data_IF_079367398841
#
_entry.id   IF_079367398841
#
_cell.length_a   1.000
_cell.length_b   1.000
_cell.length_c   1.000
_cell.angle_alpha   90.00
_cell.angle_beta   90.00
_cell.angle_gamma   90.00
#
_symmetry.space_group_name_H-M   'P 1'
#
loop_
_entity.id
_entity.type
_entity.pdbx_description
1 polymer ?
#
# COMPACT_ATOMS: atom_id res chain seq x y z
N UNK A 1 29.36 -20.58 32.16
CA UNK A 1 27.95 -21.70 31.32
C UNK A 1 28.10 -20.57 29.90
N UNK A 2 28.80 -20.46 29.04
CA UNK A 2 28.89 -19.43 27.37
C UNK A 2 30.18 -20.21 26.73
N UNK A 3 29.76 -21.13 26.08
CA UNK A 3 30.26 -21.67 25.19
C UNK A 3 30.60 -22.07 23.92
N UNK A 4 29.02 -21.39 23.26
CA UNK A 4 28.23 -21.44 22.07
C UNK A 4 28.35 -20.01 20.89
N UNK A 5 29.68 -19.76 20.97
CA UNK A 5 29.36 -18.33 19.86
C UNK A 5 30.62 -18.33 19.19
N UNK A 6 31.50 -19.74 19.26
CA UNK A 6 32.21 -19.86 17.93
C UNK A 6 32.61 -21.30 17.21
N UNK A 7 31.55 -21.55 16.32
CA UNK A 7 32.16 -22.70 15.20
C UNK A 7 31.04 -22.85 14.09
N UNK A 8 30.89 -22.28 13.24
CA UNK A 8 30.31 -22.55 11.67
C UNK A 8 30.84 -21.65 10.65
N UNK A 9 32.10 -21.15 10.57
CA UNK A 9 32.50 -20.93 9.14
C UNK A 9 32.72 -22.16 7.96
N UNK A 10 31.33 -22.14 7.09
CA UNK A 10 31.74 -22.72 5.58
C UNK A 10 30.38 -23.32 5.33
N UNK A 11 29.47 -22.54 4.58
CA UNK A 11 28.83 -22.64 3.73
C UNK A 11 28.21 -21.89 2.85
N UNK A 12 29.51 -22.04 1.93
CA UNK A 12 29.02 -21.34 0.52
C UNK A 12 28.56 -22.13 -0.52
N UNK A 13 27.49 -22.20 -0.62
CA UNK A 13 26.61 -22.25 -1.38
C UNK A 13 26.09 -21.27 -1.96
N UNK A 14 26.77 -21.19 -3.42
CA UNK A 14 26.39 -20.42 -5.07
C UNK A 14 24.94 -19.91 -5.13
N UNK A 15 24.64 -18.85 -4.90
CA UNK A 15 23.54 -18.05 -4.93
C UNK A 15 23.55 -17.38 -6.08
N UNK A 16 22.83 -18.67 -7.43
CA UNK A 16 22.68 -18.46 -8.76
C UNK A 16 21.77 -16.68 -9.05
N UNK A 17 22.49 -15.64 -9.83
CA UNK A 17 21.21 -14.75 -9.62
C UNK A 17 20.12 -14.97 -10.79
N UNK A 18 18.59 -14.67 -10.24
CA UNK A 18 17.32 -15.36 -10.79
C UNK A 18 17.62 -14.02 -12.32
N UNK A 19 17.73 -15.26 -12.90
CA UNK A 19 17.10 -14.40 -14.65
C UNK A 19 16.14 -14.29 -14.76
N UNK A 20 15.83 -12.82 -16.09
CA UNK A 20 14.97 -12.59 -16.29
C UNK A 20 13.61 -12.76 -16.50
N UNK A 21 13.49 -14.02 -16.24
CA UNK A 21 12.13 -14.54 -17.00
C UNK A 21 11.06 -14.95 -15.94
N UNK A 22 11.10 -14.37 -14.68
CA UNK A 22 10.63 -14.12 -14.09
C UNK A 22 8.91 -13.00 -14.01
N UNK A 23 9.42 -12.09 -15.12
CA UNK A 23 8.49 -11.02 -15.18
C UNK A 23 7.14 -11.12 -15.18
N UNK A 24 7.25 -12.18 -16.23
CA UNK A 24 6.07 -12.88 -16.65
C UNK A 24 4.32 -13.54 -15.85
N UNK A 25 5.36 -14.11 -14.79
CA UNK A 25 4.73 -14.86 -13.71
C UNK A 25 4.34 -13.88 -12.15
N UNK A 26 4.68 -12.90 -12.13
CA UNK A 26 4.31 -12.14 -10.98
C UNK A 26 2.61 -11.61 -11.60
N UNK A 27 1.77 -11.78 -12.42
CA UNK A 27 0.82 -11.33 -12.64
C UNK A 27 -0.42 -12.18 -12.53
N UNK A 28 -0.29 -13.12 -12.21
CA UNK A 28 -1.17 -14.17 -12.19
C UNK A 28 -1.06 -14.65 -10.50
N UNK A 29 -0.18 -14.19 -9.60
CA UNK A 29 -0.52 -13.71 -7.99
C UNK A 29 -2.24 -13.03 -7.76
N UNK A 30 -2.57 -12.47 -8.98
CA UNK A 30 -3.70 -11.33 -8.05
C UNK A 30 -4.62 -11.72 -8.42
N UNK A 31 -4.83 -13.23 -8.40
CA UNK A 31 -5.64 -14.23 -8.35
C UNK A 31 -5.65 -14.77 -6.80
N UNK A 32 -5.04 -13.73 -5.71
CA UNK A 32 -5.29 -14.91 -4.39
C UNK A 32 -7.01 -15.03 -3.79
N UNK A 33 -7.52 -15.87 -3.10
CA UNK A 33 -8.71 -15.69 -3.31
C UNK A 33 -9.14 -15.15 -1.80
N UNK A 34 -10.51 -14.13 -1.77
CA UNK A 34 -10.83 -13.41 -0.60
C UNK A 34 -10.45 -14.12 0.84
N UNK A 35 -10.48 -15.85 0.57
CA UNK A 35 -9.96 -16.26 2.19
C UNK A 35 -8.44 -16.13 2.64
N UNK A 36 -7.51 -16.02 1.66
CA UNK A 36 -5.91 -15.09 1.67
C UNK A 36 -5.51 -14.24 2.59
N UNK A 37 -6.72 -12.98 2.65
CA UNK A 37 -6.61 -11.88 3.37
C UNK A 37 -7.19 -11.77 4.54
N UNK A 38 -7.63 -13.43 5.50
CA UNK A 38 -7.46 -13.18 7.23
C UNK A 38 -6.45 -13.02 7.69
N UNK A 39 -5.39 -14.03 7.25
CA UNK A 39 -3.89 -13.90 7.63
C UNK A 39 -3.56 -12.90 7.50
N UNK A 40 -3.78 -11.30 6.54
CA UNK A 40 -2.58 -10.42 6.15
C UNK A 40 -3.81 -9.15 7.35
N UNK A 41 -5.10 -9.47 7.50
CA UNK A 41 -5.94 -8.83 8.46
C UNK A 41 -5.36 -9.30 10.08
N UNK A 42 -5.11 -10.40 9.95
CA UNK A 42 -4.44 -10.35 11.77
C UNK A 42 -2.95 -10.25 11.78
N UNK A 43 -2.34 -10.14 11.14
CA UNK A 43 -1.39 -9.42 11.24
C UNK A 43 -1.10 -7.77 10.82
N UNK A 44 -1.98 -7.29 10.66
CA UNK A 44 -2.18 -6.08 10.54
C UNK A 44 -2.60 -5.51 11.60
N UNK A 45 -3.45 -6.05 12.14
CA UNK A 45 -4.63 -5.73 13.76
C UNK A 45 -3.30 -6.10 14.60
N UNK A 46 -2.20 -7.20 14.34
CA UNK A 46 -0.76 -7.33 15.58
C UNK A 46 -0.43 -6.31 15.53
N UNK A 47 0.34 -5.60 14.37
CA UNK A 47 1.15 -4.77 13.97
C UNK A 47 0.32 -3.25 15.09
N UNK A 48 -0.76 -3.19 14.55
CA UNK A 48 -1.52 -1.90 14.78
C UNK A 48 -1.39 -2.20 16.57
N UNK A 49 -2.11 -3.08 16.87
CA UNK A 49 -1.76 -3.51 18.08
C UNK A 49 -0.90 -3.01 19.43
N UNK A 50 0.21 -3.80 18.69
CA UNK A 50 1.90 -4.12 19.22
C UNK A 50 2.56 -2.29 19.05
N UNK A 51 2.01 -1.52 18.32
CA UNK A 51 2.17 0.06 18.29
C UNK A 51 1.78 0.82 18.99
N UNK A 52 0.35 0.37 19.56
CA UNK A 52 -0.33 1.08 20.54
C UNK A 52 -0.38 0.68 21.98
N UNK A 53 0.36 -0.59 21.99
CA UNK A 53 0.96 -0.69 23.32
C UNK A 53 2.35 -0.25 23.59
N UNK A 54 3.51 -0.11 22.66
CA UNK A 54 4.29 0.65 22.39
C UNK A 54 4.00 1.72 23.04
N UNK A 55 3.07 2.87 22.56
CA UNK A 55 3.00 3.97 22.35
C UNK A 55 2.39 4.11 23.99
N UNK A 56 1.71 3.29 24.49
CA UNK A 56 1.38 3.16 26.07
C UNK A 56 2.54 2.85 27.10
N UNK A 57 3.14 2.17 26.59
CA UNK A 57 4.36 1.71 28.00
C UNK A 57 5.53 2.75 27.79
N UNK A 58 5.90 3.76 26.66
CA UNK A 58 6.10 4.66 26.43
C UNK A 58 5.84 5.59 27.33
N UNK A 59 5.02 6.42 26.99
CA UNK A 59 3.76 7.26 27.77
C UNK A 59 3.88 7.02 29.39
N UNK A 60 3.91 5.37 29.70
CA UNK A 60 4.17 4.73 30.78
C UNK A 60 5.21 5.45 31.65
N UNK A 61 6.33 5.03 31.29
CA UNK A 61 7.95 4.93 31.44
C UNK A 61 8.24 6.49 32.02
N UNK A 62 7.61 7.61 30.47
CA UNK A 62 7.81 8.78 30.54
C UNK A 62 7.54 9.58 31.54
N UNK A 63 6.19 9.23 32.70
CA UNK A 63 5.47 9.88 33.81
C UNK A 63 5.72 9.36 34.64
N UNK A 64 6.62 8.00 34.83
CA UNK A 64 7.48 7.63 35.68
C UNK A 64 9.07 8.19 36.17
N UNK A 65 9.58 8.48 35.05
CA UNK A 65 11.05 9.43 34.94
C UNK A 65 10.33 10.08 35.38
N UNK A 66 9.42 11.31 35.13
CA UNK A 66 9.12 12.64 35.53
C UNK A 66 8.90 12.25 37.15
N UNK A 67 7.85 11.43 37.30
CA UNK A 67 7.82 11.26 38.99
C UNK A 67 8.81 11.19 39.80
N UNK A 68 9.99 10.08 39.18
CA UNK A 68 11.68 10.12 39.81
C UNK A 68 12.17 11.41 39.90
N UNK A 69 11.90 12.02 38.96
CA UNK A 69 12.79 13.21 38.91
C UNK A 69 12.23 14.23 40.04
N UNK A 70 10.79 14.77 40.61
CA UNK A 70 10.25 14.97 41.42
C UNK A 70 10.24 14.11 42.61
N UNK A 71 10.85 13.34 42.79
CA UNK A 71 10.95 12.54 44.49
C UNK A 71 9.77 12.41 44.79
N UNK A 72 8.61 11.84 44.17
CA UNK A 72 6.95 12.03 44.46
C UNK A 72 7.24 10.30 44.98
N UNK A 73 6.67 9.84 45.76
CA UNK A 73 6.25 8.16 46.32
C UNK A 73 5.21 7.77 45.12
N UNK A 74 5.70 6.71 44.75
CA UNK A 74 5.07 5.58 43.68
C UNK A 74 3.86 4.65 44.52
N UNK A 75 2.66 5.28 44.60
CA UNK A 75 1.60 4.20 45.02
C UNK A 75 0.71 3.67 44.00
N UNK A 76 1.26 3.86 42.74
CA UNK A 76 0.63 3.25 41.45
C UNK A 76 0.02 1.52 41.37
N UNK A 77 1.29 1.01 42.49
CA UNK A 77 0.26 -0.54 43.13
C UNK A 77 -0.71 -0.71 44.08
N UNK A 78 -1.36 0.24 44.94
CA UNK A 78 -2.56 0.41 45.34
C UNK A 78 -3.37 0.26 44.55
N UNK A 79 -3.67 0.81 43.07
CA UNK A 79 -4.45 0.91 41.95
C UNK A 79 -4.99 0.16 40.85
N UNK A 80 -3.33 -0.95 40.65
CA UNK A 80 -2.95 -1.78 39.27
C UNK A 80 -4.22 -2.64 39.82
N UNK A 81 -5.50 -2.98 39.92
CA UNK A 81 -5.97 -4.59 40.14
C UNK A 81 -6.70 -4.61 38.91
N UNK A 82 -6.74 -3.93 37.34
CA UNK A 82 -7.95 -4.41 36.91
C UNK A 82 -7.00 -3.31 35.14
N UNK A 83 -7.04 -2.09 35.77
CA UNK A 83 -7.00 -1.25 34.69
C UNK A 83 -5.85 -1.12 33.38
N UNK A 84 -4.60 -1.52 34.16
CA UNK A 84 -3.17 -1.43 33.38
C UNK A 84 -3.21 -2.60 32.43
N UNK A 85 -4.29 -3.91 32.34
CA UNK A 85 -4.61 -4.90 31.78
C UNK A 85 -5.38 -4.48 30.22
N UNK A 86 -6.29 -3.95 30.02
CA UNK A 86 -7.39 -3.20 29.72
C UNK A 86 -6.57 -2.00 28.50
N UNK A 87 -5.78 -1.61 28.51
CA UNK A 87 -4.95 -0.55 27.98
C UNK A 87 -4.75 -1.16 26.84
N UNK A 88 -3.59 -2.38 26.77
CA UNK A 88 -3.01 -3.25 25.94
C UNK A 88 -3.86 -3.93 24.93
N UNK A 89 -4.95 -3.46 24.59
CA UNK A 89 -5.76 -4.56 22.88
C UNK A 89 -6.62 -3.27 22.58
N UNK A 90 -6.32 -3.37 21.48
CA UNK A 90 -6.98 -2.58 20.85
C UNK A 90 -8.74 -2.80 20.69
N UNK A 91 -9.45 -2.00 21.10
CA UNK A 91 -11.13 -1.61 21.34
C UNK A 91 -11.46 -2.52 20.07
N UNK A 92 -13.16 -2.86 20.22
CA UNK A 92 -14.19 -3.34 19.34
C UNK A 92 -13.92 -2.65 18.19
N UNK A 93 -14.19 -1.09 18.51
CA UNK A 93 -14.45 0.14 17.59
C UNK A 93 -13.14 0.33 16.99
N UNK A 94 -11.83 0.14 17.53
CA UNK A 94 -10.45 0.32 16.63
C UNK A 94 -10.62 -0.61 15.45
N UNK A 95 -10.69 -2.00 15.92
CA UNK A 95 -10.66 -2.77 15.41
C UNK A 95 -11.53 -2.64 13.79
N UNK A 96 -12.95 -2.76 14.22
CA UNK A 96 -13.67 -2.32 13.20
C UNK A 96 -13.17 -1.34 11.89
N UNK A 97 -12.71 -0.51 12.39
CA UNK A 97 -12.01 0.32 11.83
C UNK A 97 -11.11 0.22 11.00
N UNK A 98 -10.11 -0.02 11.89
CA UNK A 98 -9.35 -0.90 10.51
C UNK A 98 -9.53 -2.07 9.87
N UNK A 99 -10.16 -2.95 10.13
CA UNK A 99 -10.88 -3.87 9.17
C UNK A 99 -11.61 -3.15 8.27
N UNK A 100 -12.44 -2.09 8.07
CA UNK A 100 -13.41 -1.50 6.82
C UNK A 100 -12.39 -0.90 5.95
N UNK A 101 -11.18 -0.02 6.94
CA UNK A 101 -10.39 0.49 5.94
C UNK A 101 -9.47 -0.57 5.18
N UNK A 102 -8.96 -1.87 5.57
CA UNK A 102 -8.59 -2.60 4.66
C UNK A 102 -9.61 -3.60 3.84
N UNK A 103 -10.48 -3.70 3.87
CA UNK A 103 -11.82 -4.20 2.79
C UNK A 103 -11.19 -4.38 1.29
N UNK A 104 -11.08 -2.73 1.18
CA UNK A 104 -10.83 -2.60 -0.26
C UNK A 104 -9.18 -2.40 -1.02
N UNK A 105 -8.27 -2.91 0.10
CA UNK A 105 -7.14 -3.36 -0.18
C UNK A 105 -6.36 -4.16 -1.00
N UNK A 106 -5.84 -4.21 -1.53
CA UNK A 106 -5.39 -5.37 -2.73
C UNK A 106 -3.68 -5.78 -1.97
N UNK A 107 -3.43 -7.31 -1.89
CA UNK A 107 -2.80 -7.65 -1.25
C UNK A 107 -1.29 -7.56 -1.35
N UNK A 108 -1.26 -7.10 -2.87
CA UNK A 108 0.14 -6.43 -2.97
C UNK A 108 0.03 -5.31 -2.57
N UNK A 109 -0.69 -4.39 -1.29
CA UNK A 109 -0.60 -2.88 -1.71
C UNK A 109 -0.58 -2.91 0.13
N UNK A 110 -0.22 -3.92 0.63
CA UNK A 110 -0.50 -4.28 2.17
C UNK A 110 1.24 -3.91 2.89
N UNK A 111 2.02 -3.99 2.11
CA UNK A 111 3.73 -3.65 2.93
C UNK A 111 3.49 -2.69 2.75
N UNK A 112 3.30 -1.73 1.57
CA UNK A 112 3.33 -0.13 1.36
C UNK A 112 2.45 0.47 1.91
N UNK A 113 1.26 0.25 2.72
CA UNK A 113 0.53 0.46 3.52
C UNK A 113 1.07 0.89 4.83
N UNK A 114 1.55 -0.59 5.01
CA UNK A 114 2.37 -0.63 6.39
C UNK A 114 3.60 0.49 6.42
N UNK A 115 4.44 0.61 5.80
CA UNK A 115 5.25 1.50 5.76
C UNK A 115 5.10 2.60 5.60
N UNK A 116 4.32 3.22 4.92
CA UNK A 116 3.79 4.87 4.81
C UNK A 116 2.90 5.09 6.21
N UNK A 117 2.73 3.67 6.93
CA UNK A 117 1.88 4.02 7.70
C UNK A 117 3.22 4.00 9.31
N UNK A 118 3.45 3.27 9.29
CA UNK A 118 5.40 3.53 9.92
C UNK A 118 5.64 4.63 10.09
N UNK A 119 5.99 5.38 9.00
CA UNK A 119 6.16 6.52 9.11
C UNK A 119 5.38 7.94 9.29
N UNK A 120 4.81 7.99 9.28
CA UNK A 120 3.29 8.56 10.27
C UNK A 120 3.10 8.44 11.42
N UNK A 121 3.06 7.11 11.78
CA UNK A 121 3.24 6.98 13.83
C UNK A 121 4.60 7.92 14.80
N UNK A 122 5.60 8.47 13.51
CA UNK A 122 6.86 8.16 14.70
C UNK A 122 6.04 9.88 15.14
N UNK A 123 5.07 10.46 14.74
CA UNK A 123 5.01 11.65 15.64
C UNK A 123 3.57 11.60 16.31
N UNK A 124 3.08 10.53 16.76
CA UNK A 124 1.77 10.21 17.22
C UNK A 124 2.00 10.80 18.56
N UNK A 125 1.04 11.81 18.93
CA UNK A 125 0.81 12.09 20.12
C UNK A 125 -0.58 11.35 21.04
N UNK A 126 -1.38 10.83 20.56
CA UNK A 126 -2.48 10.06 21.03
C UNK A 126 -2.76 8.99 20.18
N UNK A 127 -3.19 7.86 21.40
CA UNK A 127 -3.47 6.69 20.68
C UNK A 127 -4.61 6.51 19.40
N UNK A 128 -5.88 7.47 19.61
CA UNK A 128 -6.29 7.39 18.51
C UNK A 128 -5.59 7.88 17.25
N UNK A 129 -4.49 8.29 17.25
CA UNK A 129 -4.03 9.40 16.16
C UNK A 129 -2.98 7.81 15.46
N UNK A 130 -2.72 7.08 16.10
CA UNK A 130 -1.99 5.70 15.67
C UNK A 130 -2.88 5.43 14.86
N UNK A 131 -4.12 4.90 15.12
CA UNK A 131 -5.44 4.40 14.21
C UNK A 131 -5.30 5.00 12.65
N UNK A 132 -6.11 6.26 13.07
CA UNK A 132 -5.99 7.62 12.12
C UNK A 132 -5.19 7.54 11.51
N UNK A 133 -4.08 7.54 11.76
CA UNK A 133 -2.95 7.36 10.64
C UNK A 133 -3.29 6.18 10.10
N UNK A 134 -3.44 5.22 10.14
CA UNK A 134 -3.23 3.64 9.60
C UNK A 134 -4.38 3.94 8.31
N UNK A 135 -5.52 4.21 9.10
CA UNK A 135 -6.57 4.09 8.31
C UNK A 135 -6.52 5.93 7.03
N UNK A 136 -6.00 6.67 7.48
CA UNK A 136 -5.37 7.34 6.04
C UNK A 136 -4.14 6.56 5.54
N UNK A 137 -3.30 5.57 6.01
CA UNK A 137 -2.16 5.58 5.01
C UNK A 137 -3.02 4.64 4.14
N UNK A 138 -4.14 3.32 4.63
CA UNK A 138 -5.03 2.63 3.46
C UNK A 138 -5.83 3.66 2.80
N UNK A 139 -6.18 5.09 2.61
CA UNK A 139 -7.08 5.63 1.89
C UNK A 139 -5.71 6.06 0.98
N UNK A 140 -4.76 6.51 1.11
CA UNK A 140 -3.84 7.48 -0.05
C UNK A 140 -3.44 6.15 -0.60
N UNK A 141 -2.89 4.81 -0.22
CA UNK A 141 -2.51 4.17 -0.84
C UNK A 141 -3.54 3.81 -2.09
N UNK A 142 -4.86 3.65 -1.45
CA UNK A 142 -6.19 3.11 -2.32
C UNK A 142 -6.51 4.25 -3.99
N UNK A 143 -5.90 5.73 -3.24
CA UNK A 143 -5.93 6.89 -3.85
C UNK A 143 -4.69 6.72 -4.85
N UNK A 144 -3.79 6.39 -4.69
CA UNK A 144 -2.85 6.39 -5.23
C UNK A 144 -2.58 5.47 -6.89
N UNK A 145 -3.62 4.86 -6.50
CA UNK A 145 -4.06 3.88 -7.60
C UNK A 145 -4.27 4.64 -8.97
N UNK A 146 -3.32 3.88 -9.91
CA UNK A 146 -3.78 4.72 -11.17
C UNK A 146 -5.08 3.96 -11.77
N UNK A 147 -5.81 5.05 -11.69
CA UNK A 147 -7.49 4.36 -11.88
C UNK A 147 -7.29 4.61 -13.74
N UNK A 148 -7.75 3.09 -14.31
CA UNK A 148 -8.16 3.40 -15.73
C UNK A 148 -8.93 4.73 -16.05
N UNK A 149 -8.47 5.48 -16.98
CA UNK A 149 -9.19 6.59 -17.59
C UNK A 149 -10.61 6.30 -17.54
N UNK A 150 -11.14 6.93 -17.01
CA UNK A 150 -12.68 6.98 -16.77
C UNK A 150 -13.75 7.28 -18.19
N UNK A 151 -14.76 6.95 -18.67
CA UNK A 151 -15.30 7.25 -20.22
C UNK A 151 -15.11 8.50 -20.22
N UNK A 152 -15.76 9.56 -19.31
CA UNK A 152 -15.55 11.16 -19.23
C UNK A 152 -13.68 11.63 -19.45
N UNK A 153 -12.30 11.24 -18.95
CA UNK A 153 -11.52 11.08 -19.25
C UNK A 153 -10.92 10.81 -20.48
N UNK A 154 -11.46 9.60 -21.12
CA UNK A 154 -11.31 9.31 -22.29
C UNK A 154 -11.71 9.95 -23.70
N UNK A 155 -13.21 10.29 -23.31
CA UNK A 155 -13.97 11.33 -24.21
C UNK A 155 -13.00 12.49 -23.88
N UNK A 156 -12.79 13.35 -22.80
CA UNK A 156 -11.99 14.31 -22.97
C UNK A 156 -10.55 14.09 -23.25
N UNK A 157 -9.86 13.11 -23.23
CA UNK A 157 -8.57 13.16 -24.04
C UNK A 157 -8.82 12.80 -25.73
N UNK A 158 -9.77 12.29 -25.73
CA UNK A 158 -10.07 12.27 -27.34
C UNK A 158 -10.63 13.72 -27.85
N UNK A 159 -11.46 14.37 -26.96
CA UNK A 159 -11.69 15.89 -27.71
C UNK A 159 -10.83 16.57 -27.35
N UNK A 160 -9.79 16.75 -26.79
CA UNK A 160 -8.39 17.39 -26.66
C UNK A 160 -6.84 17.39 -27.17
N UNK A 161 -7.80 16.51 -27.94
CA UNK A 161 -6.35 15.87 -29.25
C UNK A 161 -5.05 15.19 -28.42
N UNK A 162 -5.47 14.92 -26.99
CA UNK A 162 -3.92 14.33 -26.84
C UNK A 162 -4.45 12.31 -26.78
N UNK A 163 -5.03 12.08 -27.69
CA UNK A 163 -4.52 10.44 -28.39
C UNK A 163 -3.07 10.37 -28.31
N UNK A 164 -2.47 10.23 -27.00
CA UNK A 164 -1.35 8.65 -26.77
C UNK A 164 -1.41 7.70 -27.73
N UNK A 165 -0.68 7.77 -28.73
CA UNK A 165 -0.24 6.51 -29.45
C UNK A 165 -0.93 5.26 -28.80
N UNK A 166 -2.13 4.58 -28.89
CA UNK A 166 -2.23 3.89 -28.96
C UNK A 166 -2.65 3.16 -30.65
N UNK A 167 -0.46 2.60 -30.32
CA UNK A 167 -0.74 1.89 -31.61
C UNK A 167 -1.22 0.51 -31.69
N UNK A 168 -2.33 -0.29 -31.79
CA UNK A 168 -2.90 -1.23 -31.98
C UNK A 168 -1.94 -1.76 -33.02
N UNK A 169 -0.97 -3.12 -32.17
CA UNK A 169 0.00 -3.93 -33.24
C UNK A 169 -1.29 -4.41 -34.54
N UNK A 170 -0.95 -4.31 -35.52
CA UNK A 170 -1.20 -4.96 -37.31
C UNK A 170 -0.43 -6.12 -36.85
N UNK A 171 -0.11 -7.49 -36.43
CA UNK A 171 0.36 -8.63 -36.85
C UNK A 171 0.34 -8.95 -38.20
N UNK A 172 1.15 -9.16 -39.12
CA UNK A 172 1.24 -10.02 -40.48
C UNK A 172 0.31 -9.46 -41.40
N UNK A 173 1.26 -8.21 -42.51
CA UNK A 173 1.18 -8.66 -43.50
C UNK A 173 2.25 -7.75 -44.34
N UNK A 174 2.89 -8.23 -45.38
CA UNK A 174 4.22 -7.65 -46.24
C UNK A 174 4.55 -7.18 -46.62
N UNK A 175 5.30 -5.89 -46.62
CA UNK A 175 5.57 -4.57 -47.02
C UNK A 175 5.15 -4.92 -48.57
N UNK A 176 4.11 -4.16 -49.10
CA UNK A 176 3.53 -3.83 -50.50
C UNK A 176 4.11 -2.22 -51.45
N UNK A 177 4.66 -1.89 -51.88
CA UNK A 177 5.06 -0.08 -52.31
C UNK A 177 3.77 0.52 -52.88
N UNK A 178 3.31 1.57 -52.08
CA UNK A 178 3.17 2.76 -52.93
C UNK A 178 3.11 3.58 -51.83
N UNK A 179 3.47 4.63 -51.75
CA UNK A 179 3.04 5.92 -50.81
C UNK A 179 1.82 6.65 -51.55
N UNK A 180 0.23 5.89 -51.11
CA UNK A 180 -0.49 7.03 -51.06
C UNK A 180 -0.40 7.88 -49.52
N UNK A 181 -0.44 8.71 -49.93
CA UNK A 181 -0.17 9.48 -48.76
C UNK A 181 -1.52 9.55 -47.93
N UNK A 182 -2.10 9.48 -46.98
CA UNK A 182 -3.38 9.41 -46.28
C UNK A 182 -3.27 11.28 -46.07
N UNK A 183 -4.10 11.77 -47.24
CA UNK A 183 -4.98 13.20 -47.03
C UNK A 183 -5.57 13.18 -45.93
N UNK A 184 -5.45 13.93 -44.92
CA UNK A 184 -6.27 14.30 -43.86
C UNK A 184 -7.43 15.14 -44.47
N UNK A 185 -8.56 14.51 -43.47
CA UNK A 185 -10.01 14.98 -44.38
C UNK A 185 -10.07 16.38 -43.96
N UNK A 186 -9.23 17.16 -43.47
CA UNK A 186 -9.50 18.47 -43.54
C UNK A 186 -8.53 19.14 -44.60
N UNK A 187 -7.86 18.49 -45.31
CA UNK A 187 -7.52 19.25 -46.38
C UNK A 187 -8.27 19.45 -47.55
N UNK A 188 -9.46 18.64 -47.89
CA UNK A 188 -10.13 18.58 -48.86
C UNK A 188 -11.07 19.71 -48.98
N UNK A 189 -10.92 20.30 -50.65
CA UNK A 189 -11.68 21.16 -50.77
C UNK A 189 -13.39 21.18 -50.52
N UNK A 190 -14.31 22.03 -50.20
CA UNK A 190 -16.02 21.66 -50.43
C UNK A 190 -16.42 20.89 -51.61
N UNK A 191 -15.76 20.85 -52.80
CA UNK A 191 -16.03 20.70 -54.11
C UNK A 191 -15.93 18.92 -53.85
N UNK A 192 -14.69 18.48 -53.71
CA UNK A 192 -14.32 17.39 -53.78
C UNK A 192 -14.78 16.14 -52.53
N UNK A 193 -15.64 17.21 -51.57
CA UNK A 193 -16.65 16.04 -50.42
C UNK A 193 -18.04 15.76 -50.98
N UNK A 194 -18.27 16.80 -52.14
CA UNK A 194 -19.59 16.45 -52.95
C UNK A 194 -19.59 14.96 -53.51
N UNK A 195 -18.34 14.45 -54.17
CA UNK A 195 -18.08 13.77 -54.95
C UNK A 195 -17.93 12.48 -54.03
N UNK A 196 -18.33 11.99 -53.40
CA UNK A 196 -18.10 10.94 -52.36
C UNK A 196 -19.59 10.71 -51.40
N UNK A 197 -20.29 11.35 -51.92
CA UNK A 197 -22.06 11.03 -51.49
C UNK A 197 -22.64 9.90 -52.85
#
# INVERSE_FOLDING_TARGET
>A
MLRWLLNGDKVAHSFDAPTESQSARADDRMNIGYGENYLLFDLVIGEVEMAVVRFELEREQKAEDERKAERRPDYSWLVSGSANRAKKQLSVHEKNRIENACERLKPCEWSKTIDTWKEKIQNAETRDEIVDHFVCATHETILARKHDPTLTEIIKNLSSGRANSFQTVRHGEMPTENPVRTRQVSELSFIELRDMV
#
